data_IF_895712069485
#
_entry.id   IF_895712069485
#
_cell.length_a   1.000
_cell.length_b   1.000
_cell.length_c   1.000
_cell.angle_alpha   90.00
_cell.angle_beta   90.00
_cell.angle_gamma   90.00
#
_symmetry.space_group_name_H-M   'P 1'
#
loop_
_entity.id
_entity.type
_entity.pdbx_description
1 polymer ?
#
# COMPACT_ATOMS: atom_id res chain seq x y z
N UNK A 1 -11.93 21.51 -17.38
CA UNK A 1 -11.95 20.97 -16.08
C UNK A 1 -12.58 19.47 -15.32
N UNK A 2 -11.46 18.96 -15.57
CA UNK A 2 -11.58 17.64 -14.84
C UNK A 2 -12.30 17.34 -13.61
N UNK A 3 -12.55 16.62 -13.15
CA UNK A 3 -13.56 16.60 -12.04
C UNK A 3 -13.01 15.24 -11.95
N UNK A 4 -11.76 14.98 -11.36
CA UNK A 4 -11.07 13.77 -10.62
C UNK A 4 -12.04 13.38 -9.28
N UNK A 5 -13.10 12.44 -9.58
CA UNK A 5 -14.02 11.91 -8.52
C UNK A 5 -12.89 11.04 -8.17
N UNK A 6 -12.52 10.83 -6.82
CA UNK A 6 -11.91 10.26 -5.49
C UNK A 6 -12.52 9.20 -5.06
N UNK A 7 -12.68 7.88 -5.61
CA UNK A 7 -13.21 6.57 -5.23
C UNK A 7 -12.63 6.24 -3.56
N UNK A 8 -13.97 6.50 -2.60
CA UNK A 8 -13.37 6.23 -1.32
C UNK A 8 -12.12 5.38 -1.48
N UNK A 9 -11.16 5.45 -1.05
CA UNK A 9 -10.37 4.53 -0.37
C UNK A 9 -10.68 3.08 -0.04
N UNK A 10 -10.85 1.97 -0.56
CA UNK A 10 -11.20 0.66 0.68
C UNK A 10 -10.84 0.83 1.99
N UNK A 11 -11.54 0.16 2.37
CA UNK A 11 -11.35 0.37 4.29
C UNK A 11 -10.14 -0.50 4.46
N UNK A 12 -9.50 -0.07 5.45
CA UNK A 12 -8.14 -0.87 5.50
C UNK A 12 -8.10 -2.41 6.14
N UNK A 13 -7.52 -3.32 5.42
CA UNK A 13 -7.40 -4.71 5.68
C UNK A 13 -6.68 -5.52 6.97
N UNK A 14 -6.08 -5.09 7.10
CA UNK A 14 -4.87 -4.52 8.34
C UNK A 14 -4.95 -4.05 9.87
N UNK A 15 -5.51 -4.99 10.66
CA UNK A 15 -5.51 -4.15 12.38
C UNK A 15 -4.59 -4.69 13.04
N UNK A 16 -4.05 -3.55 13.62
CA UNK A 16 -2.66 -3.90 14.55
C UNK A 16 -3.76 -4.14 16.01
N UNK A 17 -2.98 -5.13 16.48
CA UNK A 17 -3.96 -5.74 17.72
C UNK A 17 -2.94 -5.48 19.11
N UNK A 18 -1.73 -5.37 19.24
CA UNK A 18 -0.54 -5.24 20.19
C UNK A 18 0.46 -3.82 19.83
N UNK A 19 1.29 -4.35 18.68
CA UNK A 19 2.10 -3.59 18.81
C UNK A 19 2.29 -2.46 18.24
N UNK A 20 2.37 -1.30 18.44
CA UNK A 20 1.56 -0.18 18.21
C UNK A 20 2.94 1.10 18.89
N UNK A 21 3.67 0.40 19.57
CA UNK A 21 4.56 1.49 20.35
C UNK A 21 6.31 2.04 19.60
N UNK A 22 6.46 1.28 18.39
CA UNK A 22 8.00 1.03 17.36
C UNK A 22 7.38 2.54 17.04
N UNK A 23 9.06 3.34 16.73
CA UNK A 23 9.19 4.96 16.15
C UNK A 23 8.34 4.83 14.97
N UNK A 24 7.53 5.89 14.28
CA UNK A 24 6.53 6.18 13.68
C UNK A 24 7.52 5.98 12.30
N UNK A 25 7.19 5.69 11.10
CA UNK A 25 7.38 5.96 9.67
C UNK A 25 6.69 6.53 8.84
N UNK A 26 7.18 8.27 8.41
CA UNK A 26 6.10 8.90 7.84
C UNK A 26 5.91 8.67 6.07
N UNK A 27 5.27 7.92 5.68
CA UNK A 27 4.88 7.79 4.24
C UNK A 27 3.61 8.68 3.52
N UNK A 28 3.74 8.60 2.16
CA UNK A 28 2.37 8.90 1.68
C UNK A 28 1.92 7.64 0.67
N UNK A 29 0.56 7.99 0.84
CA UNK A 29 -0.49 6.90 -0.12
C UNK A 29 -1.65 7.20 -0.56
N UNK A 30 -1.22 7.18 -2.16
CA UNK A 30 -2.08 8.00 -3.18
C UNK A 30 -2.46 9.58 -2.79
N UNK A 31 -1.05 10.26 -2.60
CA UNK A 31 -1.08 11.20 -2.30
C UNK A 31 -1.34 11.96 -0.93
N UNK A 32 -2.25 11.06 0.04
CA UNK A 32 -2.26 11.14 1.52
C UNK A 32 -1.13 10.80 2.86
N UNK A 33 -1.11 11.64 3.43
CA UNK A 33 -0.28 11.61 4.85
C UNK A 33 -0.89 10.28 5.71
N UNK A 34 0.59 9.53 5.39
CA UNK A 34 0.23 8.15 6.46
C UNK A 34 1.15 7.58 7.25
N UNK A 35 0.86 6.89 8.15
CA UNK A 35 2.27 6.74 9.22
C UNK A 35 2.15 5.13 9.41
N UNK A 36 3.63 4.00 9.39
CA UNK A 36 3.66 2.98 9.70
C UNK A 36 4.53 2.91 10.92
N UNK A 37 4.85 1.93 11.08
CA UNK A 37 6.18 1.79 12.56
C UNK A 37 7.12 1.05 11.54
N UNK A 38 8.28 1.31 12.70
CA UNK A 38 9.89 1.20 11.39
C UNK A 38 9.61 -0.47 12.16
N UNK A 39 10.57 -1.00 11.13
CA UNK A 39 10.17 -2.60 10.46
C UNK A 39 8.99 -3.11 9.97
N UNK A 40 7.97 -2.33 9.74
CA UNK A 40 7.08 -2.51 8.57
C UNK A 40 7.10 -3.31 7.36
N UNK A 41 6.65 -4.04 6.62
CA UNK A 41 7.08 -4.23 5.17
C UNK A 41 6.11 -2.84 4.34
N UNK A 42 6.15 -2.95 3.33
CA UNK A 42 5.15 -1.99 2.37
C UNK A 42 3.82 -2.59 2.27
N UNK A 43 3.75 -3.83 2.19
CA UNK A 43 2.38 -4.83 2.46
C UNK A 43 1.51 -3.97 3.78
N UNK A 44 2.09 -4.11 5.15
CA UNK A 44 1.69 -3.83 5.69
C UNK A 44 1.11 -2.28 6.27
N UNK A 45 2.78 -1.66 5.84
CA UNK A 45 2.51 0.06 5.55
C UNK A 45 1.36 -0.20 5.08
N UNK A 46 0.65 -0.61 3.76
CA UNK A 46 -0.17 0.04 2.97
C UNK A 46 -1.36 -0.70 3.46
N UNK A 47 -1.79 -2.05 3.80
CA UNK A 47 -2.92 -2.90 3.89
C UNK A 47 -3.32 -2.41 5.20
N UNK A 48 -2.43 -1.35 6.45
CA UNK A 48 -3.45 -0.91 7.46
C UNK A 48 -3.77 0.77 7.13
N UNK A 49 -3.71 1.09 6.24
CA UNK A 49 -4.47 2.26 5.70
C UNK A 49 -5.71 1.98 4.56
N UNK A 50 -5.51 0.42 3.62
CA UNK A 50 -5.88 0.75 2.45
C UNK A 50 -6.48 -0.78 2.13
N UNK A 51 -7.39 -0.36 1.40
CA UNK A 51 -7.84 -2.35 1.04
C UNK A 51 -7.31 -3.16 0.30
N UNK A 52 -5.96 -2.76 -0.52
CA UNK A 52 -5.64 -3.40 -1.47
C UNK A 52 -3.95 -2.87 -1.87
N UNK A 53 -3.26 -3.64 -2.69
CA UNK A 53 -2.04 -3.22 -3.18
C UNK A 53 -2.49 -2.34 -4.48
N UNK A 54 -3.12 -3.38 -5.25
CA UNK A 54 -3.06 -3.02 -6.46
C UNK A 54 -4.80 -3.65 -7.22
N UNK A 55 -4.78 -3.15 -8.48
CA UNK A 55 -5.81 -3.88 -9.39
C UNK A 55 -5.32 -5.08 -9.90
N UNK A 56 -6.26 -6.27 -10.32
CA UNK A 56 -5.35 -6.90 -11.62
C UNK A 56 -6.14 -6.12 -12.99
N UNK A 57 -5.07 -6.00 -14.13
CA UNK A 57 -5.01 -5.21 -15.32
C UNK A 57 -5.64 -5.82 -16.60
N UNK A 58 -6.45 -7.31 -15.98
CA UNK A 58 -7.60 -7.69 -16.87
C UNK A 58 -8.84 -7.17 -16.31
N UNK A 59 -8.82 -8.22 -14.44
CA UNK A 59 -10.35 -8.05 -14.28
C UNK A 59 -10.72 -7.05 -13.40
N UNK A 60 -9.75 -5.78 -12.92
CA UNK A 60 -9.66 -4.90 -12.26
C UNK A 60 -9.62 -5.10 -10.25
N UNK A 61 -10.44 -6.19 -10.34
CA UNK A 61 -10.42 -7.00 -8.79
C UNK A 61 -9.17 -6.79 -8.05
N UNK A 62 -9.39 -6.14 -6.64
CA UNK A 62 -8.06 -5.95 -6.50
C UNK A 62 -7.72 -6.63 -5.41
N UNK A 63 -5.76 -6.81 -5.18
CA UNK A 63 -5.10 -7.39 -5.00
C UNK A 63 -4.18 -6.98 -3.79
N UNK A 64 -4.28 -7.88 -2.47
CA UNK A 64 -3.56 -7.66 -1.28
C UNK A 64 -2.25 -8.38 -0.91
N UNK A 65 -2.07 -9.34 -1.44
CA UNK A 65 -1.13 -10.43 -1.65
C UNK A 65 -1.50 -11.19 -0.34
N UNK A 66 -1.33 -12.79 -0.36
CA UNK A 66 -1.79 -13.25 0.84
C UNK A 66 -0.55 -14.39 1.13
N UNK A 67 0.32 -14.36 0.85
CA UNK A 67 1.36 -15.71 0.59
C UNK A 67 2.19 -15.16 1.59
N UNK A 68 2.98 -14.04 1.79
CA UNK A 68 4.31 -12.93 3.12
C UNK A 68 5.39 -14.16 2.71
N UNK A 69 6.01 -13.99 1.35
CA UNK A 69 6.94 -14.90 0.73
C UNK A 69 7.01 -14.66 -0.39
N UNK A 70 6.11 -13.34 -1.16
CA UNK A 70 6.60 -13.05 -3.00
C UNK A 70 6.22 -14.24 -3.94
N UNK A 71 5.74 -15.75 -3.39
CA UNK A 71 5.20 -16.08 -4.73
C UNK A 71 4.17 -16.07 -5.37
N UNK A 72 3.26 -15.43 -4.04
CA UNK A 72 1.63 -15.42 -4.97
C UNK A 72 1.44 -14.20 -6.04
N UNK A 73 2.67 -13.33 -6.16
CA UNK A 73 2.98 -11.74 -7.60
C UNK A 73 1.55 -11.03 -6.70
N UNK A 74 0.38 -11.08 -6.12
CA UNK A 74 -0.97 -10.48 -6.13
C UNK A 74 0.02 -8.87 -4.71
N UNK A 75 0.90 -9.61 -4.47
CA UNK A 75 2.06 -8.38 -3.48
C UNK A 75 2.70 -7.12 -4.08
N UNK A 76 2.38 -6.68 -5.58
CA UNK A 76 3.21 -5.78 -5.67
C UNK A 76 2.15 -4.49 -5.72
N UNK A 77 2.90 -3.39 -5.74
CA UNK A 77 3.01 -2.13 -5.82
C UNK A 77 3.77 -0.92 -6.51
N UNK A 78 3.01 0.15 -6.18
CA UNK A 78 3.62 1.05 -7.29
C UNK A 78 4.35 2.65 -6.33
N UNK A 79 5.16 3.08 -6.89
CA UNK A 79 6.19 4.10 -6.21
C UNK A 79 5.08 5.13 -7.01
N UNK A 80 5.26 6.46 -5.97
CA UNK A 80 4.64 7.71 -7.02
C UNK A 80 6.00 7.91 -8.39
N UNK A 81 7.11 7.54 -8.27
CA UNK A 81 7.98 7.71 -9.61
C UNK A 81 7.35 6.50 -10.43
N UNK A 82 6.43 5.51 -10.35
CA UNK A 82 6.18 4.61 -11.21
C UNK A 82 7.08 3.17 -10.98
N UNK A 83 8.27 3.33 -10.22
CA UNK A 83 9.05 2.25 -9.75
C UNK A 83 8.19 1.13 -8.98
N UNK A 84 8.34 -0.21 -9.81
CA UNK A 84 7.11 -1.33 -8.87
C UNK A 84 8.00 -2.00 -7.96
N UNK A 85 7.14 -2.53 -6.43
CA UNK A 85 7.65 -2.77 -5.63
C UNK A 85 7.17 -3.94 -5.07
N UNK A 86 8.05 -4.91 -4.19
CA UNK A 86 6.91 -6.52 -3.74
C UNK A 86 7.50 -5.90 -2.54
N UNK A 87 5.78 -5.66 -1.83
CA UNK A 87 5.22 -5.20 -0.89
C UNK A 87 5.55 -5.84 -0.06
N UNK A 88 5.74 -7.32 0.09
CA UNK A 88 5.60 -8.12 1.34
C UNK A 88 7.11 -8.64 1.51
N UNK A 89 8.02 -8.04 0.79
CA UNK A 89 9.35 -7.88 1.47
C UNK A 89 10.19 -6.70 1.27
N UNK A 90 9.40 -5.82 0.77
CA UNK A 90 10.86 -4.46 1.40
C UNK A 90 9.78 -3.97 1.97
N UNK A 91 10.94 -3.38 3.36
CA UNK A 91 10.47 -2.65 4.89
C UNK A 91 9.98 -0.79 3.92
N UNK A 92 8.58 -0.31 4.65
CA UNK A 92 8.41 0.65 4.42
C UNK A 92 9.69 2.21 5.07
N UNK A 93 9.94 3.28 4.70
CA UNK A 93 11.04 3.78 4.60
C UNK A 93 10.69 5.11 4.50
N UNK A 94 11.09 6.29 5.59
CA UNK A 94 10.44 7.85 5.58
C UNK A 94 10.69 8.28 4.41
N UNK A 95 9.43 9.11 4.06
CA UNK A 95 9.11 9.91 2.75
C UNK A 95 8.62 8.81 1.53
N UNK A 96 8.81 7.64 1.38
CA UNK A 96 7.85 6.51 -0.07
C UNK A 96 7.07 7.39 0.29
N UNK A 97 6.56 7.47 -1.76
CA UNK A 97 5.34 7.84 -2.15
C UNK A 97 5.30 6.59 -2.58
N UNK A 98 3.48 5.84 -2.05
CA UNK A 98 3.16 4.53 -2.88
C UNK A 98 1.83 4.43 -3.64
N UNK A 99 1.44 4.32 -4.26
CA UNK A 99 0.42 4.84 -5.05
C UNK A 99 -0.33 3.03 -5.37
N UNK A 100 -1.35 2.95 -5.07
CA UNK A 100 -2.10 1.85 -5.05
C UNK A 100 -3.10 1.81 -6.12
N UNK A 101 -3.81 2.96 -6.92
CA UNK A 101 -4.74 3.22 -8.10
C UNK A 101 -3.65 3.97 -8.96
N UNK A 102 -3.47 3.46 -9.97
CA UNK A 102 -2.71 3.71 -11.18
C UNK A 102 -3.80 4.80 -11.67
N UNK A 103 -3.02 5.93 -12.16
CA UNK A 103 -3.80 6.97 -13.17
C UNK A 103 -4.16 6.31 -14.09
N UNK A 104 -5.42 6.21 -15.02
CA UNK A 104 -6.05 6.04 -16.33
C UNK A 104 -5.08 6.33 -17.60
#
# INVERSE_FOLDING_TARGET
>A
MTSTSRTPAAAPLLHRVAETARDPIPFTLDGVACTALAGDTVLTAVLTHAGHLRRNEFSGAPRAGFCMMGACQDCWVQTGEGARLRACSTFVQAGMSLVTEVAA
#
